data_IF_091470773254
#
_entry.id   IF_091470773254
#
_cell.length_a   1.000
_cell.length_b   1.000
_cell.length_c   1.000
_cell.angle_alpha   90.00
_cell.angle_beta   90.00
_cell.angle_gamma   90.00
#
_symmetry.space_group_name_H-M   'P 1'
#
loop_
_entity.id
_entity.type
_entity.pdbx_description
1 polymer ?
#
# COMPACT_ATOMS: atom_id res chain seq x y z
N UNK A 1 1.41 -15.79 -0.26
CA UNK A 1 1.95 -14.71 -1.34
C UNK A 1 3.35 -14.70 -1.38
N UNK A 2 3.77 -14.44 -2.66
CA UNK A 2 5.27 -13.95 -3.15
C UNK A 2 5.20 -12.46 -2.58
N UNK A 3 6.54 -12.12 -2.62
CA UNK A 3 6.64 -10.36 -2.22
C UNK A 3 8.10 -10.15 -2.66
N UNK A 4 7.73 -8.62 -3.49
CA UNK A 4 9.36 -8.24 -3.68
C UNK A 4 9.78 -7.21 -3.14
N UNK A 5 10.92 -7.07 -2.44
CA UNK A 5 11.34 -6.12 -1.65
C UNK A 5 12.76 -5.37 -2.83
N UNK A 6 12.91 -4.30 -2.89
CA UNK A 6 13.86 -3.27 -3.37
C UNK A 6 14.77 -2.93 -1.86
N UNK A 7 15.96 -3.24 -1.59
CA UNK A 7 17.10 -3.00 -1.09
C UNK A 7 18.37 -2.24 -1.33
N UNK A 8 18.32 -1.08 -0.84
CA UNK A 8 19.45 -0.73 -1.11
C UNK A 8 20.96 -0.43 -0.34
N UNK A 9 21.88 -0.58 -0.36
CA UNK A 9 23.08 -1.01 0.70
C UNK A 9 24.11 0.00 0.62
N UNK A 10 24.39 0.52 1.31
CA UNK A 10 25.15 1.63 1.11
C UNK A 10 26.67 1.20 1.99
N UNK A 11 27.59 0.87 1.72
CA UNK A 11 28.79 0.82 2.55
C UNK A 11 29.78 1.90 2.78
N UNK A 12 30.57 1.84 3.45
CA UNK A 12 31.38 3.10 4.28
C UNK A 12 32.08 3.64 2.72
N UNK A 13 32.35 3.36 2.06
CA UNK A 13 33.21 3.97 0.60
C UNK A 13 32.33 3.19 -0.74
N UNK A 14 30.90 3.57 -0.04
CA UNK A 14 30.24 3.59 -1.50
C UNK A 14 29.89 2.03 -1.77
N UNK A 15 28.58 1.56 -3.06
CA UNK A 15 28.22 0.60 -2.90
C UNK A 15 29.21 -0.82 -2.88
N UNK A 16 30.13 -0.96 -3.73
CA UNK A 16 31.33 -1.84 -4.24
C UNK A 16 31.86 -1.88 -2.75
N UNK A 17 32.05 -1.48 -2.04
CA UNK A 17 32.80 -1.84 -0.74
C UNK A 17 31.82 -2.86 0.05
N UNK A 18 30.54 -2.90 -0.11
CA UNK A 18 29.58 -4.23 0.80
C UNK A 18 29.52 -5.30 -0.43
N UNK A 19 29.00 -6.33 -0.07
CA UNK A 19 28.94 -7.69 -0.54
C UNK A 19 27.44 -8.15 0.24
N UNK A 20 26.27 -8.20 -0.44
CA UNK A 20 25.50 -8.85 0.26
C UNK A 20 25.37 -10.31 0.29
N UNK A 21 25.15 -11.30 1.40
CA UNK A 21 25.18 -12.67 1.08
C UNK A 21 23.35 -13.25 1.70
N UNK A 22 22.70 -12.34 2.12
CA UNK A 22 21.40 -13.11 1.95
C UNK A 22 20.58 -11.77 2.44
N UNK A 23 18.99 -11.57 2.22
CA UNK A 23 18.14 -10.97 2.87
C UNK A 23 16.48 -11.92 2.88
N UNK A 24 16.43 -11.90 4.17
CA UNK A 24 15.53 -12.49 4.82
C UNK A 24 14.05 -11.54 5.51
N UNK A 25 12.48 -12.39 5.46
CA UNK A 25 11.91 -11.96 6.58
C UNK A 25 11.97 -13.10 7.55
N UNK A 26 12.17 -12.51 8.76
CA UNK A 26 12.29 -13.16 10.30
C UNK A 26 11.25 -12.94 11.19
N UNK A 27 10.45 -13.38 11.75
CA UNK A 27 9.55 -13.26 12.43
C UNK A 27 10.07 -12.54 13.59
N UNK A 28 9.66 -11.65 14.18
CA UNK A 28 9.75 -10.98 15.84
C UNK A 28 9.97 -12.10 16.89
N UNK A 29 9.35 -13.23 16.78
CA UNK A 29 9.84 -14.24 17.97
C UNK A 29 10.63 -15.03 17.37
N UNK A 30 11.47 -15.02 16.44
CA UNK A 30 12.52 -16.01 15.40
C UNK A 30 12.49 -17.35 15.43
N UNK A 31 11.06 -17.36 15.24
CA UNK A 31 10.55 -19.29 15.24
C UNK A 31 10.79 -19.50 13.53
N UNK A 32 10.19 -18.58 12.29
CA UNK A 32 10.00 -18.68 11.43
C UNK A 32 10.96 -17.37 10.33
N UNK A 33 11.98 -18.42 9.71
CA UNK A 33 13.22 -17.07 8.64
C UNK A 33 12.84 -17.72 7.18
N UNK A 34 12.05 -16.73 6.63
CA UNK A 34 12.19 -17.02 4.92
C UNK A 34 12.95 -16.25 4.15
N UNK A 35 13.95 -16.73 3.59
CA UNK A 35 15.53 -16.51 2.87
C UNK A 35 14.43 -15.67 1.26
N UNK A 36 15.16 -14.56 0.86
CA UNK A 36 14.99 -14.16 -0.78
C UNK A 36 15.48 -14.37 -1.17
N UNK A 37 15.27 -14.38 -2.36
CA UNK A 37 16.64 -14.55 -3.93
C UNK A 37 16.82 -13.67 -3.99
N UNK A 38 18.12 -13.15 -4.43
CA UNK A 38 18.73 -12.05 -4.76
C UNK A 38 19.08 -12.09 -6.05
N UNK A 39 18.68 -10.57 -6.93
CA UNK A 39 18.71 -10.05 -7.75
C UNK A 39 19.74 -8.94 -8.12
N UNK A 40 21.12 -8.85 -8.09
CA UNK A 40 21.91 -7.67 -7.94
C UNK A 40 21.36 -6.29 -9.40
N UNK A 41 20.80 -5.60 -8.99
CA UNK A 41 20.54 -4.42 -9.82
C UNK A 41 21.50 -3.39 -9.95
N UNK A 42 22.54 -3.32 -9.84
CA UNK A 42 23.70 -2.72 -9.51
C UNK A 42 23.89 -1.20 -8.66
N UNK A 43 24.77 -0.42 -8.48
CA UNK A 43 24.69 0.57 -7.60
C UNK A 43 24.04 0.48 -5.99
N UNK A 44 24.27 -0.86 -5.89
CA UNK A 44 24.02 -1.26 -4.09
C UNK A 44 22.82 -1.58 -4.49
N UNK A 45 21.89 -1.35 -5.43
CA UNK A 45 20.69 -1.99 -5.03
C UNK A 45 20.25 -3.45 -5.71
N UNK A 46 19.39 -4.13 -4.71
CA UNK A 46 19.08 -5.57 -4.77
C UNK A 46 17.62 -5.86 -4.77
N UNK A 47 16.87 -6.25 -6.07
CA UNK A 47 15.72 -6.98 -5.73
C UNK A 47 15.46 -8.27 -5.14
N UNK A 48 14.92 -8.21 -3.85
CA UNK A 48 15.08 -9.61 -3.20
C UNK A 48 13.47 -9.98 -3.60
N UNK A 49 13.43 -11.41 -4.32
CA UNK A 49 12.43 -12.10 -4.22
C UNK A 49 12.05 -13.29 -2.93
N UNK A 50 11.08 -12.95 -2.58
CA UNK A 50 10.51 -13.86 -1.05
C UNK A 50 9.03 -14.48 -1.74
N UNK A 51 9.41 -16.05 -1.46
CA UNK A 51 8.23 -16.80 -1.73
C UNK A 51 7.17 -16.52 -0.65
N UNK A 52 7.00 -16.62 0.07
CA UNK A 52 6.41 -16.52 0.86
C UNK A 52 6.48 -15.20 2.44
N UNK A 53 5.66 -14.21 2.94
CA UNK A 53 5.87 -13.52 3.66
C UNK A 53 5.09 -14.10 4.68
N UNK A 54 5.77 -14.12 5.94
CA UNK A 54 5.30 -14.33 7.46
C UNK A 54 3.99 -13.95 7.36
N UNK A 55 2.81 -14.67 8.52
CA UNK A 55 2.25 -14.81 9.05
C UNK A 55 1.83 -13.59 10.10
N UNK A 56 2.94 -13.65 10.60
CA UNK A 56 3.08 -12.29 11.72
C UNK A 56 3.64 -11.51 11.64
N UNK A 57 4.25 -10.53 12.75
CA UNK A 57 5.11 -9.51 12.49
C UNK A 57 6.55 -10.02 12.22
N UNK A 58 7.29 -9.54 11.60
CA UNK A 58 8.31 -9.89 10.67
C UNK A 58 9.06 -8.17 10.14
N UNK A 59 10.36 -8.73 10.38
CA UNK A 59 11.79 -7.84 9.82
C UNK A 59 12.31 -8.27 9.04
N UNK A 60 12.98 -7.45 8.48
CA UNK A 60 13.89 -7.39 7.18
C UNK A 60 15.15 -7.35 7.63
N UNK A 61 15.83 -9.06 7.57
CA UNK A 61 17.18 -9.24 7.91
C UNK A 61 18.24 -9.31 6.77
N UNK A 62 18.96 -8.15 6.96
CA UNK A 62 20.13 -8.91 5.95
C UNK A 62 21.90 -8.62 6.46
N UNK A 63 22.01 -9.82 6.19
CA UNK A 63 23.95 -10.16 5.92
C UNK A 63 24.30 -9.88 4.81
N UNK A 64 25.75 -9.43 5.41
CA UNK A 64 26.68 -9.47 4.12
C UNK A 64 28.07 -8.82 5.06
N UNK A 65 29.12 -8.71 3.89
CA UNK A 65 30.77 -8.23 4.60
C UNK A 65 30.80 -7.07 3.92
N UNK A 66 31.50 -6.44 5.03
CA UNK A 66 32.43 -4.98 4.32
C UNK A 66 33.73 -5.76 3.53
N UNK A 67 33.73 -5.42 2.51
CA UNK A 67 35.10 -6.13 1.56
C UNK A 67 36.45 -5.39 2.54
N UNK A 68 36.32 -4.00 2.42
CA UNK A 68 37.36 -3.00 3.16
C UNK A 68 37.62 -3.27 4.07
N UNK A 69 37.02 -3.71 5.08
CA UNK A 69 37.55 -3.96 6.57
C UNK A 69 37.07 -6.01 6.68
N UNK A 70 36.91 -6.54 5.78
CA UNK A 70 36.75 -8.53 5.60
C UNK A 70 35.72 -8.18 6.63
N UNK A 71 35.01 -7.70 7.20
CA UNK A 71 33.94 -8.11 8.73
C UNK A 71 32.72 -8.32 8.10
N UNK A 72 32.02 -9.67 8.44
CA UNK A 72 31.02 -10.22 8.47
C UNK A 72 30.07 -8.84 8.89
N UNK A 73 28.43 -8.47 8.90
CA UNK A 73 27.75 -7.69 9.74
C UNK A 73 26.59 -8.11 9.13
N UNK A 74 25.69 -8.23 10.52
CA UNK A 74 23.85 -8.27 10.13
C UNK A 74 23.17 -7.32 10.46
N UNK A 75 22.51 -6.74 9.42
CA UNK A 75 21.46 -5.78 9.79
C UNK A 75 19.84 -6.02 10.03
N UNK A 76 19.34 -5.47 10.85
CA UNK A 76 17.58 -5.83 11.03
C UNK A 76 17.04 -3.91 10.59
N UNK A 77 15.68 -4.12 9.92
CA UNK A 77 14.63 -2.99 9.88
C UNK A 77 14.73 -2.68 11.04
N UNK A 78 14.49 -1.49 11.22
CA UNK A 78 14.03 -0.64 12.31
C UNK A 78 13.01 -1.04 12.98
N UNK A 79 11.85 -0.51 11.55
CA UNK A 79 10.50 -1.62 11.79
C UNK A 79 9.75 -2.61 11.68
N UNK A 80 8.86 -3.30 12.46
CA UNK A 80 8.11 -4.50 12.40
C UNK A 80 7.09 -4.00 11.00
N UNK A 81 6.79 -5.41 10.10
CA UNK A 81 6.12 -5.55 9.59
C UNK A 81 4.81 -6.69 9.49
N UNK A 82 3.64 -6.41 8.74
CA UNK A 82 2.39 -7.50 9.03
C UNK A 82 1.93 -7.18 7.95
N UNK A 83 1.69 -8.05 7.06
CA UNK A 83 0.40 -8.64 5.94
C UNK A 83 -0.99 -8.16 6.07
N UNK A 84 -1.68 -6.78 5.63
CA UNK A 84 -3.24 -6.40 6.47
C UNK A 84 -3.81 -8.19 5.95
N UNK A 85 -4.98 -8.10 6.26
CA UNK A 85 -5.73 -8.85 6.11
C UNK A 85 -6.91 -8.50 5.23
N UNK A 86 -6.95 -6.97 5.60
CA UNK A 86 -8.11 -6.44 5.01
C UNK A 86 -7.47 -6.18 3.94
N UNK A 87 -8.32 -5.73 2.12
CA UNK A 87 -8.16 -5.47 1.38
C UNK A 87 -9.20 -4.53 0.51
N UNK A 88 -8.90 -3.33 0.06
CA UNK A 88 -9.91 -2.25 -0.23
C UNK A 88 -9.50 -1.54 -1.85
N UNK A 89 -10.20 -1.90 -2.46
CA UNK A 89 -10.02 -2.21 -4.37
C UNK A 89 -11.27 -0.76 -4.90
N UNK A 90 -10.96 0.17 -5.47
CA UNK A 90 -11.81 1.00 -6.35
C UNK A 90 -11.42 0.80 -7.86
N UNK A 91 -12.09 1.04 -8.48
CA UNK A 91 -12.02 1.09 -9.93
C UNK A 91 -12.22 2.36 -10.36
N UNK A 92 -11.89 3.19 -11.24
CA UNK A 92 -12.46 4.34 -12.06
C UNK A 92 -12.55 4.36 -13.11
N UNK A 93 -13.59 4.78 -13.76
CA UNK A 93 -14.26 4.58 -15.22
C UNK A 93 -14.48 5.39 -16.05
N UNK A 94 -14.19 6.80 -15.36
CA UNK A 94 -14.88 7.95 -15.77
C UNK A 94 -13.89 9.17 -15.32
N UNK A 95 -14.11 10.70 -15.84
CA UNK A 95 -13.66 11.82 -15.32
C UNK A 95 -14.71 12.39 -14.88
N UNK A 96 -14.24 12.85 -13.78
CA UNK A 96 -15.01 13.72 -12.71
C UNK A 96 -15.57 14.91 -13.50
N UNK A 97 -16.51 15.71 -13.39
CA UNK A 97 -17.20 16.72 -14.64
C UNK A 97 -17.54 18.11 -13.32
N UNK A 98 -17.04 19.30 -13.59
CA UNK A 98 -17.13 20.30 -12.36
C UNK A 98 -18.65 20.87 -12.49
N UNK A 99 -18.98 21.15 -11.46
CA UNK A 99 -20.28 20.81 -10.51
C UNK A 99 -21.44 20.04 -10.24
N UNK A 100 -20.86 18.54 -11.08
CA UNK A 100 -21.63 17.57 -11.09
C UNK A 100 -21.10 17.01 -9.65
N UNK A 101 -21.85 15.70 -8.93
CA UNK A 101 -21.39 14.56 -8.31
C UNK A 101 -20.95 13.44 -9.24
N UNK A 102 -19.81 13.15 -8.56
CA UNK A 102 -19.30 12.30 -9.25
C UNK A 102 -19.37 10.89 -8.11
N UNK A 103 -19.72 9.45 -7.90
CA UNK A 103 -19.96 8.58 -7.66
C UNK A 103 -19.02 7.37 -7.54
N UNK A 104 -18.20 6.84 -6.95
CA UNK A 104 -17.16 5.56 -6.93
C UNK A 104 -17.48 4.48 -5.69
N UNK A 105 -18.15 3.68 -6.80
CA UNK A 105 -17.72 2.27 -5.92
C UNK A 105 -16.78 1.75 -5.19
N UNK A 106 -16.58 1.52 -4.36
CA UNK A 106 -15.14 0.77 -3.78
C UNK A 106 -15.56 -1.02 -3.22
N UNK A 107 -14.96 -1.83 -2.81
CA UNK A 107 -15.01 -2.86 -2.49
C UNK A 107 -13.78 -3.40 -1.18
N UNK A 108 -14.36 -3.67 -0.17
CA UNK A 108 -13.58 -4.30 1.00
C UNK A 108 -13.53 -5.69 1.34
N UNK A 109 -12.40 -6.17 1.29
CA UNK A 109 -12.22 -8.06 1.40
C UNK A 109 -11.42 -8.29 2.73
N UNK A 110 -11.54 -9.24 3.44
CA UNK A 110 -11.11 -9.94 4.52
C UNK A 110 -10.80 -11.58 4.28
N UNK A 111 -9.96 -11.87 4.57
CA UNK A 111 -9.42 -13.41 4.77
C UNK A 111 -9.60 -14.00 6.45
N UNK A 112 -9.84 -12.98 7.06
CA UNK A 112 -10.17 -13.21 8.55
C UNK A 112 -11.75 -12.72 9.24
N UNK A 113 -11.52 -12.03 9.74
CA UNK A 113 -12.58 -11.05 11.15
C UNK A 113 -14.09 -11.04 9.66
N UNK A 114 -15.17 -11.11 10.49
CA UNK A 114 -16.29 -10.40 9.53
C UNK A 114 -16.71 -9.26 10.58
N UNK A 115 -17.18 -8.33 10.41
CA UNK A 115 -17.49 -7.67 10.82
C UNK A 115 -18.14 -6.02 10.21
N UNK A 116 -18.03 -4.85 11.02
CA UNK A 116 -18.61 -3.83 10.70
C UNK A 116 -16.98 -2.65 10.72
N UNK A 117 -16.64 -2.68 9.58
CA UNK A 117 -15.36 -2.26 8.91
C UNK A 117 -15.54 -0.28 9.27
N UNK A 118 -14.68 0.42 9.54
CA UNK A 118 -15.13 1.82 9.61
C UNK A 118 -14.52 2.26 8.32
N UNK A 119 -15.04 3.37 7.35
CA UNK A 119 -14.32 3.78 6.56
C UNK A 119 -14.21 5.17 6.42
N UNK A 120 -13.09 5.69 5.98
CA UNK A 120 -12.94 7.10 6.19
C UNK A 120 -12.05 7.32 4.36
N UNK A 121 -12.19 8.81 4.29
CA UNK A 121 -11.79 8.86 2.84
C UNK A 121 -11.50 10.31 2.73
N UNK A 122 -10.29 10.96 2.08
CA UNK A 122 -9.78 12.05 2.17
C UNK A 122 -9.49 12.45 0.26
N UNK A 123 -9.64 13.69 0.14
CA UNK A 123 -9.32 14.36 -0.92
C UNK A 123 -8.56 15.59 -1.06
N UNK A 124 -7.62 15.57 -1.49
CA UNK A 124 -6.21 16.78 -1.63
C UNK A 124 -6.73 18.37 -2.17
N UNK A 125 -7.77 18.07 -2.52
CA UNK A 125 -8.48 19.52 -3.14
C UNK A 125 -9.97 19.45 -2.00
N UNK A 126 -10.23 18.83 -1.33
CA UNK A 126 -11.02 19.74 -0.07
C UNK A 126 -12.36 19.45 -0.66
N UNK A 127 -13.03 18.70 -1.94
CA UNK A 127 -13.93 18.60 -2.59
C UNK A 127 -14.86 17.97 -1.09
N UNK A 128 -16.59 18.31 -0.91
CA UNK A 128 -17.16 18.02 -0.47
C UNK A 128 -17.37 16.02 -1.01
N UNK A 129 -17.02 15.14 0.34
CA UNK A 129 -17.36 13.91 0.31
C UNK A 129 -19.09 13.53 0.74
N UNK A 130 -19.55 12.49 0.12
CA UNK A 130 -20.14 11.50 1.41
C UNK A 130 -19.55 9.86 1.04
N UNK A 131 -19.34 9.53 2.57
CA UNK A 131 -19.04 8.75 2.53
C UNK A 131 -19.47 7.48 3.56
N UNK A 132 -19.11 6.09 3.31
CA UNK A 132 -20.35 5.60 4.27
C UNK A 132 -19.80 5.51 5.48
N UNK A 133 -19.98 5.39 6.98
CA UNK A 133 -19.17 5.60 7.83
C UNK A 133 -18.94 3.98 8.38
N UNK A 134 -19.39 2.97 7.93
CA UNK A 134 -19.14 1.59 7.74
C UNK A 134 -19.16 1.14 7.17
N UNK A 135 -19.48 -0.39 7.13
CA UNK A 135 -19.79 -1.56 5.74
C UNK A 135 -19.68 -3.05 6.03
N UNK A 136 -20.13 -3.42 6.28
CA UNK A 136 -20.41 -4.61 7.15
C UNK A 136 -19.99 -6.11 5.96
N UNK A 137 -19.10 -6.64 6.35
CA UNK A 137 -18.36 -7.60 5.77
C UNK A 137 -18.62 -9.15 6.60
N UNK A 138 -18.56 -10.12 5.71
CA UNK A 138 -19.29 -11.34 6.20
C UNK A 138 -17.11 -11.89 6.91
N UNK A 139 -16.93 -12.84 7.58
CA UNK A 139 -16.12 -13.55 7.92
C UNK A 139 -15.18 -14.01 6.47
N UNK A 140 -14.45 -13.92 6.04
CA UNK A 140 -13.48 -14.37 4.78
C UNK A 140 -14.32 -14.14 3.34
N UNK A 141 -14.64 -13.11 3.80
CA UNK A 141 -16.08 -12.19 2.44
C UNK A 141 -16.02 -10.83 2.09
N UNK A 142 -16.45 -10.25 1.33
CA UNK A 142 -16.81 -9.09 0.89
C UNK A 142 -17.58 -8.31 0.65
N UNK A 143 -17.53 -6.70 0.67
CA UNK A 143 -18.66 -5.88 0.93
C UNK A 143 -18.26 -4.73 -0.46
N UNK A 144 -19.09 -4.60 -0.88
CA UNK A 144 -19.42 -2.77 -1.85
C UNK A 144 -20.40 -1.84 -1.22
N UNK A 145 -19.01 -0.92 -0.96
CA UNK A 145 -19.63 0.54 -0.44
C UNK A 145 -19.83 1.61 -1.75
N UNK A 146 -20.23 2.47 -1.41
CA UNK A 146 -20.21 3.45 -2.93
C UNK A 146 -19.79 5.24 -1.72
N UNK A 147 -19.23 6.25 -2.31
CA UNK A 147 -18.31 7.35 -2.05
C UNK A 147 -18.95 8.35 -3.02
N UNK A 148 -19.35 9.67 -2.81
CA UNK A 148 -19.44 10.59 -3.59
C UNK A 148 -18.81 11.79 -3.43
N UNK A 149 -18.18 12.35 -4.33
CA UNK A 149 -17.97 13.76 -4.27
C UNK A 149 -18.25 14.31 -5.20
N UNK A 150 -18.63 15.46 -4.84
CA UNK A 150 -19.15 17.15 -5.34
C UNK A 150 -17.83 17.88 -4.98
N UNK A 151 -17.69 18.09 -7.21
CA UNK A 151 -17.24 19.23 -8.07
C UNK A 151 -17.18 20.34 -8.13
N UNK A 152 -16.83 21.35 -7.03
CA UNK A 152 -17.14 23.00 -7.56
C UNK A 152 -17.14 23.19 -8.68
N UNK A 153 -18.63 23.90 -8.92
CA UNK A 153 -18.55 24.32 -10.64
C UNK A 153 -17.57 25.38 -11.52
N UNK A 154 -16.77 25.70 -10.44
CA UNK A 154 -15.57 26.63 -11.03
C UNK A 154 -14.05 26.00 -10.77
N UNK A 155 -14.31 24.67 -10.56
CA UNK A 155 -12.54 24.10 -10.76
C UNK A 155 -12.94 23.78 -12.64
N UNK A 156 -11.46 24.03 -12.49
CA UNK A 156 -10.37 23.82 -14.33
C UNK A 156 -10.58 22.78 -14.31
N UNK A 157 -11.20 22.31 -16.10
CA UNK A 157 -11.19 21.30 -16.53
C UNK A 157 -9.17 20.79 -16.11
N UNK A 158 -8.68 19.98 -16.61
CA UNK A 158 -7.14 19.26 -15.88
C UNK A 158 -7.00 19.10 -14.70
N UNK A 159 -7.70 19.56 -13.94
CA UNK A 159 -7.55 19.38 -12.25
C UNK A 159 -7.20 17.82 -11.65
N UNK A 160 -6.08 17.86 -11.17
CA UNK A 160 -5.73 16.67 -10.45
C UNK A 160 -6.44 16.06 -9.00
N UNK A 161 -6.75 15.06 -9.04
CA UNK A 161 -7.34 15.08 -7.48
C UNK A 161 -7.05 13.64 -7.03
N UNK A 162 -5.81 13.51 -5.82
CA UNK A 162 -5.88 12.65 -4.92
C UNK A 162 -6.69 12.01 -3.79
N UNK A 163 -7.68 10.75 -4.32
CA UNK A 163 -8.33 10.64 -3.17
C UNK A 163 -7.46 8.90 -2.32
N UNK A 164 -8.05 9.58 -0.80
CA UNK A 164 -7.36 8.13 -0.68
C UNK A 164 -8.51 7.53 0.03
N UNK A 165 -8.50 6.24 0.37
CA UNK A 165 -10.20 5.59 0.95
C UNK A 165 -9.22 4.38 1.63
N UNK A 166 -9.79 4.53 2.96
CA UNK A 166 -9.53 3.59 4.08
C UNK A 166 -10.44 3.12 4.52
N UNK A 167 -10.11 1.49 5.17
CA UNK A 167 -10.97 0.50 5.68
C UNK A 167 -10.02 0.09 7.06
N UNK A 168 -11.03 0.29 7.94
CA UNK A 168 -10.22 -0.76 9.40
C UNK A 168 -10.90 -1.15 9.68
N UNK A 169 -10.33 -2.05 10.49
CA UNK A 169 -11.08 -3.63 10.57
C UNK A 169 -11.67 -3.68 12.40
N UNK A 170 -12.70 -4.28 12.44
CA UNK A 170 -13.16 -4.38 13.35
C UNK A 170 -12.25 -4.95 14.70
N UNK A 171 -12.53 -4.61 16.12
CA UNK A 171 -11.54 -4.73 16.86
C UNK A 171 -10.35 -3.79 17.99
N UNK A 172 -10.01 -4.58 18.88
CA UNK A 172 -9.01 -3.75 19.43
C UNK A 172 -7.37 -3.55 18.92
N UNK A 173 -6.94 -4.78 18.25
CA UNK A 173 -5.84 -4.62 17.20
C UNK A 173 -6.22 -4.36 15.34
N UNK A 174 -7.38 -3.18 15.49
CA UNK A 174 -7.65 -3.53 14.17
C UNK A 174 -6.41 -2.87 13.07
N UNK A 175 -6.81 -4.43 12.27
CA UNK A 175 -6.24 -4.15 11.29
C UNK A 175 -6.42 -3.02 10.07
N UNK A 176 -5.86 -2.13 9.02
CA UNK A 176 -6.23 -1.34 8.22
C UNK A 176 -5.64 -1.53 6.83
N UNK A 177 -6.26 -0.87 5.98
CA UNK A 177 -5.65 -0.74 4.68
C UNK A 177 -6.53 0.25 3.80
N UNK A 178 -5.85 0.68 2.55
CA UNK A 178 -5.89 2.08 1.92
C UNK A 178 -5.72 1.90 0.67
N UNK A 179 -7.10 2.50 -0.19
CA UNK A 179 -6.71 2.57 -2.06
C UNK A 179 -6.55 4.22 -2.19
N UNK A 180 -5.31 4.59 -2.66
CA UNK A 180 -5.17 5.92 -3.42
C UNK A 180 -5.61 5.79 -5.00
N UNK A 181 -6.18 6.76 -5.45
CA UNK A 181 -6.79 7.07 -6.39
C UNK A 181 -6.34 8.26 -7.25
N UNK A 182 -5.94 8.49 -8.44
CA UNK A 182 -5.81 9.92 -9.02
C UNK A 182 -6.63 9.97 -9.90
N UNK A 183 -8.03 11.11 -9.53
CA UNK A 183 -9.07 11.39 -10.00
C UNK A 183 -8.68 12.51 -11.11
N UNK A 184 -8.95 12.63 -12.59
CA UNK A 184 -9.25 13.97 -12.99
C UNK A 184 -10.42 14.77 -13.47
N UNK A 185 -10.41 16.09 -13.30
CA UNK A 185 -11.55 16.64 -13.77
C UNK A 185 -11.73 17.06 -15.29
N UNK A 186 -12.62 16.54 -15.99
CA UNK A 186 -12.89 17.18 -17.54
C UNK A 186 -13.74 17.89 -17.75
N UNK A 187 -14.14 19.18 -17.96
CA UNK A 187 -15.57 19.75 -18.60
C UNK A 187 -15.59 19.05 -19.84
N UNK A 188 -16.89 18.44 -20.12
CA UNK A 188 -17.31 17.86 -21.01
C UNK A 188 -17.29 18.82 -22.43
N UNK A 189 -17.02 18.66 -23.56
CA UNK A 189 -16.95 19.74 -24.55
C UNK A 189 -18.12 19.11 -25.48
N UNK A 190 -19.10 20.15 -24.97
CA UNK A 190 -20.49 20.76 -25.76
C UNK A 190 -19.57 21.19 -27.11
N UNK A 191 -19.95 20.51 -27.88
CA UNK A 191 -19.84 21.17 -29.27
C UNK A 191 -20.99 21.98 -29.55
N UNK A 192 -21.37 23.13 -29.81
CA UNK A 192 -21.96 24.38 -30.37
C UNK A 192 -22.68 23.86 -31.49
N UNK A 193 -23.53 23.67 -32.04
CA UNK A 193 -24.27 23.70 -32.83
C UNK A 193 -24.72 24.63 -33.50
#
# INVERSE_FOLDING_TARGET
MPAMLLVSVLGRKGPASVKVANVALVTVSGLEVVGGTLEDMGNGEFLVTVTKVPAGEFVVLLNGTDVVSSTVFQRQSTTQMSVSKVTIKAVVDRSMEPGKTFTLPFTVMTDTTGGSYKISARNDRDFKMNVPGSIAVTTGGNATGELTITVPANTPSGTDVTLTIEAVAPGATADSNYAVLRLSVVTKVTSDM
#
